data_IF_465574435855
#
_entry.id   IF_465574435855
#
_cell.length_a   1.000
_cell.length_b   1.000
_cell.length_c   1.000
_cell.angle_alpha   90.00
_cell.angle_beta   90.00
_cell.angle_gamma   90.00
#
_symmetry.space_group_name_H-M   'P 1'
#
loop_
_entity.id
_entity.type
_entity.pdbx_description
1 polymer ?
#
# COMPACT_ATOMS: atom_id res chain seq x y z
N UNK A 1 -14.30 28.15 22.89
CA UNK A 1 -14.65 27.65 21.70
C UNK A 1 -15.98 27.22 20.90
N UNK A 2 -16.19 28.42 20.34
CA UNK A 2 -17.51 28.10 20.04
C UNK A 2 -17.84 26.85 18.65
N UNK A 3 -17.98 25.97 18.56
CA UNK A 3 -18.08 24.85 17.75
C UNK A 3 -19.48 25.79 16.62
N UNK A 4 -18.90 26.25 16.14
CA UNK A 4 -19.95 26.83 14.75
C UNK A 4 -20.51 25.78 13.87
N UNK A 5 -21.78 26.01 13.61
CA UNK A 5 -22.24 24.99 12.30
C UNK A 5 -21.96 25.73 10.93
N UNK A 6 -21.29 24.90 9.97
CA UNK A 6 -21.36 25.74 8.71
C UNK A 6 -22.38 24.97 7.83
N UNK A 7 -23.50 25.61 7.54
CA UNK A 7 -24.45 25.54 6.35
C UNK A 7 -23.76 25.58 5.36
N UNK A 8 -24.30 24.60 4.27
CA UNK A 8 -23.94 24.41 2.66
C UNK A 8 -24.81 23.91 1.73
N UNK A 9 -24.92 24.43 0.91
CA UNK A 9 -26.17 24.47 0.08
C UNK A 9 -25.65 24.07 -1.42
N UNK A 10 -26.30 23.08 -1.69
CA UNK A 10 -25.97 22.02 -2.47
C UNK A 10 -26.98 21.75 -3.70
N UNK A 11 -26.56 22.02 -5.12
CA UNK A 11 -27.95 21.77 -6.65
C UNK A 11 -27.79 20.66 -6.89
N UNK A 12 -29.08 20.12 -6.35
CA UNK A 12 -29.68 18.32 -6.83
C UNK A 12 -30.79 18.67 -7.74
N UNK A 13 -30.33 17.59 -9.09
CA UNK A 13 -30.76 17.18 -10.00
C UNK A 13 -31.89 15.89 -10.20
N UNK A 14 -32.94 15.80 -10.92
CA UNK A 14 -33.08 13.90 -10.85
C UNK A 14 -32.23 12.99 -11.92
N UNK A 15 -31.48 14.00 -12.28
CA UNK A 15 -29.95 13.39 -12.81
C UNK A 15 -28.98 12.37 -11.83
N UNK A 16 -28.86 12.60 -10.55
CA UNK A 16 -28.22 12.10 -9.80
C UNK A 16 -28.91 11.44 -8.55
N UNK A 17 -28.83 10.70 -7.87
CA UNK A 17 -28.72 10.26 -6.15
C UNK A 17 -28.17 11.41 -5.31
N UNK A 18 -29.15 11.86 -4.15
CA UNK A 18 -28.67 12.67 -3.34
C UNK A 18 -27.14 12.27 -2.81
N UNK A 19 -27.30 10.78 -2.14
CA UNK A 19 -25.67 10.37 -1.77
C UNK A 19 -24.23 10.94 -2.94
N UNK A 20 -24.67 10.45 -4.09
CA UNK A 20 -23.76 10.51 -5.31
C UNK A 20 -23.30 12.36 -5.34
N UNK A 21 -24.31 13.04 -5.41
CA UNK A 21 -24.22 14.66 -5.15
C UNK A 21 -23.31 15.60 -3.97
N UNK A 22 -23.56 14.37 -2.67
CA UNK A 22 -23.06 14.94 -1.04
C UNK A 22 -21.58 13.97 -1.59
N UNK A 23 -21.60 13.13 -2.02
CA UNK A 23 -20.14 12.77 -1.92
C UNK A 23 -19.15 13.31 -3.45
N UNK A 24 -19.54 13.37 -4.22
CA UNK A 24 -19.15 14.79 -5.49
C UNK A 24 -18.62 16.30 -5.04
N UNK A 25 -19.39 16.07 -3.69
CA UNK A 25 -19.26 17.35 -2.88
C UNK A 25 -18.10 17.56 -1.34
N UNK A 26 -17.45 16.56 -1.63
CA UNK A 26 -16.40 16.21 -0.39
C UNK A 26 -16.96 15.93 1.32
N UNK A 27 -18.61 15.80 1.49
CA UNK A 27 -19.53 15.31 2.79
C UNK A 27 -18.78 14.50 2.74
N UNK A 28 -18.63 13.37 2.33
CA UNK A 28 -18.17 12.30 2.54
C UNK A 28 -16.90 11.69 1.80
N UNK A 29 -15.48 11.83 2.12
CA UNK A 29 -14.47 12.05 1.74
C UNK A 29 -13.99 10.56 1.14
N UNK A 30 -14.25 9.55 2.30
CA UNK A 30 -14.04 8.36 1.96
C UNK A 30 -15.20 7.35 1.55
N UNK A 31 -16.50 8.11 1.29
CA UNK A 31 -17.71 7.57 0.72
C UNK A 31 -17.33 6.91 -0.82
N UNK A 32 -17.55 5.50 -1.47
CA UNK A 32 -17.56 5.42 -2.86
C UNK A 32 -18.49 5.87 -3.64
N UNK A 33 -18.31 6.51 -4.85
CA UNK A 33 -19.61 6.62 -5.85
C UNK A 33 -20.19 5.60 -6.39
N UNK A 34 -19.53 4.48 -6.35
CA UNK A 34 -19.88 3.81 -6.86
C UNK A 34 -19.39 1.99 -6.34
N UNK A 35 -20.41 1.46 -6.14
CA UNK A 35 -19.53 -0.24 -5.87
C UNK A 35 -18.35 -0.29 -5.93
N UNK A 36 -17.56 -0.59 -5.13
CA UNK A 36 -16.18 -1.54 -5.40
C UNK A 36 -15.99 -2.24 -5.15
N UNK A 37 -15.03 -3.05 -6.72
CA UNK A 37 -14.63 -4.45 -6.63
C UNK A 37 -14.23 -5.07 -4.88
N UNK A 38 -15.74 -6.10 -4.55
CA UNK A 38 -15.44 -6.53 -3.46
C UNK A 38 -14.42 -7.74 -3.76
N UNK A 39 -13.01 -7.89 -2.99
CA UNK A 39 -11.94 -8.47 -2.61
C UNK A 39 -12.70 -9.17 -1.41
N UNK A 40 -11.71 -10.54 -1.76
CA UNK A 40 -11.71 -11.70 -0.75
C UNK A 40 -10.84 -11.01 0.55
N UNK A 41 -10.78 -11.08 1.58
CA UNK A 41 -9.86 -10.51 2.50
C UNK A 41 -9.28 -12.02 2.50
N UNK A 42 -9.60 -13.08 2.32
CA UNK A 42 -8.88 -14.51 2.87
C UNK A 42 -7.10 -14.25 1.46
N UNK A 43 -8.16 -14.47 -0.24
CA UNK A 43 -7.42 -13.74 -0.68
C UNK A 43 -6.04 -12.71 -0.36
N UNK A 44 -6.51 -11.96 0.20
CA UNK A 44 -5.42 -10.63 0.13
C UNK A 44 -4.71 -11.30 1.64
N UNK A 45 -5.05 -11.80 2.31
CA UNK A 45 -3.56 -12.36 3.36
C UNK A 45 -3.11 -13.78 2.36
N UNK A 46 -3.41 -14.43 1.94
CA UNK A 46 -2.96 -14.82 1.17
C UNK A 46 -1.79 -14.52 0.20
N UNK A 47 -2.18 -13.40 -0.98
CA UNK A 47 -1.14 -12.86 -1.06
C UNK A 47 0.10 -11.77 -0.41
N UNK A 48 -0.39 -11.68 0.42
CA UNK A 48 0.58 -11.07 1.30
C UNK A 48 1.41 -12.07 2.12
N UNK A 49 1.20 -13.28 2.34
CA UNK A 49 2.03 -14.51 2.72
C UNK A 49 2.78 -15.04 1.69
N UNK A 50 2.32 -14.70 0.80
CA UNK A 50 3.12 -15.64 -0.86
C UNK A 50 4.57 -14.62 -1.42
N UNK A 51 3.96 -13.00 -1.18
CA UNK A 51 4.77 -11.91 -1.44
C UNK A 51 5.85 -12.05 -0.26
N UNK A 52 5.29 -12.02 1.10
CA UNK A 52 6.77 -12.04 2.23
C UNK A 52 7.16 -13.15 1.46
N UNK A 53 7.11 -13.92 1.14
CA UNK A 53 8.13 -15.59 1.15
C UNK A 53 8.41 -15.55 -0.12
N UNK A 54 8.20 -15.07 -1.32
CA UNK A 54 8.86 -14.77 -2.66
C UNK A 54 9.80 -14.04 -1.90
N UNK A 55 9.87 -13.21 -1.35
CA UNK A 55 11.15 -12.31 -1.13
C UNK A 55 12.18 -13.16 -0.48
N UNK A 56 11.81 -14.17 0.41
CA UNK A 56 12.56 -14.99 1.99
C UNK A 56 13.47 -15.61 0.36
N UNK A 57 12.82 -15.97 -0.67
CA UNK A 57 13.29 -17.26 -1.53
C UNK A 57 14.52 -16.57 -2.01
N UNK A 58 14.08 -14.66 -2.93
CA UNK A 58 14.98 -14.33 -3.67
C UNK A 58 15.76 -14.26 -2.47
N UNK A 59 15.95 -13.17 -1.23
CA UNK A 59 17.25 -13.12 -0.18
C UNK A 59 18.01 -14.57 -0.56
N UNK A 60 17.87 -15.61 -0.28
CA UNK A 60 18.47 -16.70 0.28
C UNK A 60 19.19 -17.26 -1.25
N UNK A 61 18.50 -16.92 -2.23
CA UNK A 61 19.19 -16.89 -3.09
C UNK A 61 20.52 -16.39 -3.91
N UNK A 62 20.23 -14.51 -3.83
CA UNK A 62 21.15 -13.97 -3.41
C UNK A 62 21.97 -14.22 -2.79
N UNK A 63 21.83 -14.24 -1.07
CA UNK A 63 22.91 -14.79 -0.28
C UNK A 63 23.44 -16.16 -0.96
N UNK A 64 22.80 -17.49 -1.20
CA UNK A 64 23.47 -18.28 -1.43
C UNK A 64 24.71 -17.77 -2.88
N UNK A 65 24.30 -17.49 -4.32
CA UNK A 65 24.82 -16.51 -4.93
C UNK A 65 26.70 -15.55 -4.52
N UNK A 66 26.11 -14.78 -3.87
CA UNK A 66 26.94 -14.40 -2.98
C UNK A 66 28.16 -14.98 -2.20
N UNK A 67 27.37 -15.77 -1.51
CA UNK A 67 28.72 -17.22 -1.19
C UNK A 67 29.18 -17.96 -1.88
N UNK A 68 28.72 -18.18 -2.91
CA UNK A 68 29.33 -19.20 -4.16
C UNK A 68 30.70 -18.53 -5.08
N UNK A 69 30.07 -16.56 -4.96
CA UNK A 69 31.12 -16.23 -5.99
C UNK A 69 32.07 -16.14 -4.82
N UNK A 70 31.89 -15.23 -3.43
CA UNK A 70 32.93 -15.08 -3.00
C UNK A 70 34.16 -16.06 -2.78
N UNK A 71 33.93 -17.22 -2.27
CA UNK A 71 34.78 -18.65 -2.38
C UNK A 71 35.44 -18.75 -3.65
N UNK A 72 35.28 -18.08 -4.90
CA UNK A 72 35.96 -17.95 -6.02
C UNK A 72 36.67 -16.66 -6.35
N UNK A 73 36.64 -16.10 -5.31
CA UNK A 73 37.41 -14.14 -5.26
C UNK A 73 37.10 -13.49 -5.91
N UNK A 74 35.54 -13.35 -6.57
CA UNK A 74 34.78 -12.21 -6.86
C UNK A 74 34.40 -11.73 -5.86
N UNK A 75 34.27 -10.95 -5.33
CA UNK A 75 33.93 -9.73 -4.41
C UNK A 75 32.56 -8.84 -5.24
N UNK A 76 31.41 -9.50 -4.40
CA UNK A 76 30.24 -8.75 -5.32
C UNK A 76 30.13 -7.19 -4.42
N UNK A 77 30.53 -6.22 -5.04
CA UNK A 77 30.81 -4.80 -4.37
C UNK A 77 29.25 -4.24 -5.01
N UNK A 78 28.34 -4.26 -3.64
CA UNK A 78 26.92 -3.62 -3.66
C UNK A 78 27.27 -2.20 -3.91
N UNK A 79 27.25 -1.42 -4.97
CA UNK A 79 27.04 0.00 -5.05
C UNK A 79 25.61 0.74 -4.20
N UNK A 80 25.81 0.12 -3.51
CA UNK A 80 24.97 1.24 -2.42
C UNK A 80 23.60 0.90 -2.22
N UNK A 81 22.79 -0.24 -1.62
CA UNK A 81 22.08 -0.47 -0.55
C UNK A 81 22.53 -0.16 0.74
N UNK A 82 22.30 0.81 1.15
CA UNK A 82 22.80 1.73 2.32
C UNK A 82 22.58 0.71 3.51
N UNK A 83 23.35 0.47 4.38
CA UNK A 83 22.32 -0.31 5.43
C UNK A 83 21.22 -0.03 6.01
N UNK A 84 19.89 -0.24 6.69
CA UNK A 84 19.11 -0.32 7.15
C UNK A 84 19.43 -0.83 7.96
N UNK A 85 20.10 -1.22 9.54
CA UNK A 85 20.57 -2.19 10.20
C UNK A 85 19.32 -1.03 11.67
N UNK A 86 17.96 -1.11 11.10
CA UNK A 86 16.92 -0.54 11.67
C UNK A 86 15.78 -1.57 11.70
N UNK A 87 15.26 -2.47 12.96
CA UNK A 87 13.73 -2.72 12.55
C UNK A 87 13.29 -2.07 11.67
N UNK A 88 12.65 -3.07 10.98
CA UNK A 88 11.73 -2.55 9.81
C UNK A 88 10.07 -2.37 10.41
N UNK A 89 10.43 -1.20 10.67
CA UNK A 89 9.03 -0.65 11.19
C UNK A 89 8.03 -0.47 10.02
N UNK A 90 6.82 -1.13 10.59
CA UNK A 90 5.70 -1.10 9.74
C UNK A 90 4.95 -0.30 8.33
N UNK A 91 6.07 0.99 8.05
CA UNK A 91 5.54 1.88 7.09
C UNK A 91 6.41 2.37 6.15
N UNK A 92 7.37 1.27 5.35
CA UNK A 92 8.13 2.00 4.24
C UNK A 92 7.90 0.72 3.13
N UNK A 93 6.22 0.17 3.32
CA UNK A 93 6.00 -0.82 2.29
C UNK A 93 4.49 0.24 1.63
N UNK A 94 4.91 1.58 0.94
CA UNK A 94 4.02 2.49 0.12
C UNK A 94 4.95 3.53 -0.52
N UNK A 95 5.77 3.68 -1.36
CA UNK A 95 6.11 4.50 -2.26
C UNK A 95 6.96 4.07 -3.28
#
# INVERSE_FOLDING_TARGET
MSLGFTSVDVLSCDCSSLPQVLIHHGLFPTAPSQPCIAVSLDLLSFYQTLFKRSCDAINAHVSALKMYYSRQGFQMTDKKVRSINAPLDTNDVFL
#
